data_IF_688986644039
#
_entry.id   IF_688986644039
#
_cell.length_a   1.000
_cell.length_b   1.000
_cell.length_c   1.000
_cell.angle_alpha   90.00
_cell.angle_beta   90.00
_cell.angle_gamma   90.00
#
_symmetry.space_group_name_H-M   'P 1'
#
loop_
_entity.id
_entity.type
_entity.pdbx_description
1 polymer ?
#
# COMPACT_ATOMS: atom_id res chain seq x y z
N UNK A 1 -2.54 21.45 -19.53
CA UNK A 1 -3.78 20.52 -18.54
C UNK A 1 -4.57 21.93 -18.01
N UNK A 2 -6.03 21.75 -18.28
CA UNK A 2 -6.87 23.15 -17.94
C UNK A 2 -6.69 22.89 -16.71
N UNK A 3 -7.26 24.06 -15.43
CA UNK A 3 -7.56 23.68 -14.00
C UNK A 3 -8.18 23.18 -14.29
N UNK A 4 -9.82 23.00 -14.76
CA UNK A 4 -10.48 21.89 -14.66
C UNK A 4 -10.16 20.28 -14.56
N UNK A 5 -9.11 19.90 -15.75
CA UNK A 5 -7.89 18.92 -15.39
C UNK A 5 -7.37 18.06 -14.43
N UNK A 6 -6.67 19.54 -14.14
CA UNK A 6 -6.04 19.04 -12.68
C UNK A 6 -6.85 18.44 -11.32
N UNK A 7 -7.86 19.45 -11.35
CA UNK A 7 -9.03 19.14 -10.07
C UNK A 7 -9.58 18.10 -10.60
N UNK A 8 -9.94 17.38 -11.60
CA UNK A 8 -10.23 15.82 -11.92
C UNK A 8 -9.36 15.18 -11.67
N UNK A 9 -7.78 15.19 -11.90
CA UNK A 9 -7.03 14.03 -11.51
C UNK A 9 -6.54 14.28 -10.06
N UNK A 10 -6.61 15.26 -9.18
CA UNK A 10 -6.63 15.30 -7.92
C UNK A 10 -7.20 14.78 -7.19
N UNK A 11 -8.63 15.29 -7.59
CA UNK A 11 -9.96 14.27 -7.07
C UNK A 11 -9.74 12.43 -7.63
N UNK A 12 -9.67 12.48 -8.19
CA UNK A 12 -9.05 10.99 -8.39
C UNK A 12 -8.22 10.22 -7.91
N UNK A 13 -7.08 10.69 -7.93
CA UNK A 13 -6.14 10.44 -7.29
C UNK A 13 -6.12 10.62 -5.79
N UNK A 14 -7.00 11.23 -4.79
CA UNK A 14 -6.96 11.18 -3.41
C UNK A 14 -8.20 11.01 -3.09
N UNK A 15 -9.24 10.28 -4.04
CA UNK A 15 -10.81 10.22 -3.64
C UNK A 15 -11.31 9.05 -4.18
N UNK A 16 -10.49 8.82 -5.03
CA UNK A 16 -10.59 7.08 -6.20
C UNK A 16 -11.32 5.91 -5.85
N UNK A 17 -10.44 5.97 -5.22
CA UNK A 17 -10.20 4.62 -3.92
C UNK A 17 -11.68 4.47 -2.67
N UNK A 18 -12.29 5.55 -2.50
CA UNK A 18 -12.92 5.76 -1.69
C UNK A 18 -14.45 5.14 -2.42
N UNK A 19 -14.61 6.57 -3.76
CA UNK A 19 -15.68 6.27 -4.49
C UNK A 19 -15.92 5.07 -5.19
N UNK A 20 -14.72 4.00 -5.41
CA UNK A 20 -14.41 3.26 -6.11
C UNK A 20 -15.58 1.90 -5.20
N UNK A 21 -14.81 1.59 -3.70
CA UNK A 21 -15.23 1.08 -2.77
C UNK A 21 -16.49 0.64 -2.76
N UNK A 22 -17.43 2.10 -2.26
CA UNK A 22 -18.74 2.72 -2.13
C UNK A 22 -19.93 2.10 -3.39
N UNK A 23 -18.94 1.76 -4.63
CA UNK A 23 -19.75 1.65 -6.14
C UNK A 23 -19.65 -0.01 -5.55
N UNK A 24 -18.37 -0.52 -5.44
CA UNK A 24 -18.41 -2.09 -5.48
C UNK A 24 -18.99 -3.01 -4.33
N UNK A 25 -19.34 -2.13 -3.11
CA UNK A 25 -20.50 -2.22 -1.95
C UNK A 25 -21.51 -2.20 -2.52
N UNK A 26 -22.07 -1.02 -3.11
CA UNK A 26 -23.05 -1.17 -3.62
C UNK A 26 -23.63 -2.41 -4.80
N UNK A 27 -22.73 -2.99 -5.15
CA UNK A 27 -22.87 -4.20 -6.61
C UNK A 27 -22.56 -5.35 -6.26
N UNK A 28 -22.56 -5.83 -5.09
CA UNK A 28 -22.24 -7.14 -4.69
C UNK A 28 -20.94 -7.66 -4.73
N UNK A 29 -19.56 -6.59 -4.79
CA UNK A 29 -18.25 -6.92 -5.31
C UNK A 29 -17.96 -6.63 -7.23
N UNK A 30 -19.43 -6.38 -7.60
CA UNK A 30 -19.10 -6.11 -9.32
C UNK A 30 -18.07 -5.03 -9.71
N UNK A 31 -16.91 -5.50 -9.57
CA UNK A 31 -15.72 -3.84 -10.12
C UNK A 31 -15.91 -3.68 -11.03
N UNK A 32 -16.00 -4.88 -12.35
CA UNK A 32 -16.46 -4.35 -13.75
C UNK A 32 -17.34 -3.00 -13.91
N UNK A 33 -18.66 -3.29 -13.54
CA UNK A 33 -19.54 -2.30 -12.93
C UNK A 33 -19.26 -1.38 -12.48
N UNK A 34 -18.30 -1.48 -11.62
CA UNK A 34 -18.51 -0.18 -10.32
C UNK A 34 -17.39 0.71 -11.35
N UNK A 35 -16.10 0.18 -12.00
CA UNK A 35 -15.15 1.14 -12.54
C UNK A 35 -16.06 1.42 -14.11
N UNK A 36 -16.90 0.59 -14.51
CA UNK A 36 -17.50 1.12 -15.94
C UNK A 36 -17.87 2.23 -15.65
N UNK A 37 -18.68 2.66 -14.40
CA UNK A 37 -19.72 3.81 -13.88
C UNK A 37 -18.77 4.72 -13.53
N UNK A 38 -17.80 4.76 -12.76
CA UNK A 38 -16.82 5.31 -12.40
C UNK A 38 -16.22 6.23 -13.99
N UNK A 39 -15.80 5.42 -14.86
CA UNK A 39 -14.88 6.50 -15.85
C UNK A 39 -16.17 6.81 -16.71
N UNK A 40 -17.34 6.77 -17.28
CA UNK A 40 -18.23 7.27 -17.23
C UNK A 40 -18.73 8.62 -16.71
N UNK A 41 -18.67 8.72 -15.65
CA UNK A 41 -18.60 9.86 -14.35
C UNK A 41 -17.49 10.70 -14.97
N UNK A 42 -16.33 10.20 -14.59
CA UNK A 42 -15.26 11.41 -15.08
C UNK A 42 -15.18 11.68 -16.25
N UNK A 43 -15.77 11.29 -17.39
CA UNK A 43 -15.94 11.95 -18.79
C UNK A 43 -16.77 12.72 -18.82
N UNK A 44 -18.02 12.60 -17.82
CA UNK A 44 -19.07 13.34 -17.66
C UNK A 44 -18.54 14.86 -16.83
N UNK A 45 -18.00 14.79 -15.75
CA UNK A 45 -16.94 15.26 -15.29
C UNK A 45 -16.24 16.26 -16.36
N UNK A 46 -15.15 15.89 -17.20
CA UNK A 46 -14.62 16.78 -18.08
C UNK A 46 -15.44 17.30 -18.84
N UNK A 47 -16.39 17.01 -19.15
CA UNK A 47 -17.48 17.76 -20.24
C UNK A 47 -18.27 19.10 -19.47
N UNK A 48 -19.02 18.33 -18.92
CA UNK A 48 -19.75 20.27 -17.82
C UNK A 48 -19.38 20.96 -16.91
N UNK A 49 -18.14 20.26 -15.82
CA UNK A 49 -17.08 21.44 -15.09
C UNK A 49 -16.67 22.26 -15.91
N UNK A 50 -15.74 22.36 -17.26
CA UNK A 50 -15.36 23.19 -17.38
C UNK A 50 -16.29 24.60 -17.75
N UNK A 51 -18.01 23.81 -18.23
CA UNK A 51 -18.98 24.91 -18.44
C UNK A 51 -19.57 25.08 -17.18
N UNK A 52 -19.82 24.08 -16.27
CA UNK A 52 -20.87 24.84 -14.89
C UNK A 52 -20.40 24.97 -13.97
N UNK A 53 -18.66 24.97 -14.01
CA UNK A 53 -18.01 25.31 -12.93
C UNK A 53 -17.79 23.65 -11.67
N UNK A 54 -16.74 23.55 -10.90
CA UNK A 54 -16.46 22.34 -10.07
C UNK A 54 -17.56 22.50 -9.29
N UNK A 55 -17.76 21.16 -8.91
CA UNK A 55 -18.62 21.05 -8.11
C UNK A 55 -18.27 21.11 -6.35
N UNK A 56 -18.63 21.74 -5.42
CA UNK A 56 -18.53 22.25 -4.10
C UNK A 56 -17.92 21.05 -3.43
N UNK A 57 -18.59 19.86 -3.89
CA UNK A 57 -18.06 18.19 -3.47
C UNK A 57 -17.66 17.69 -4.71
N UNK A 58 -16.33 17.29 -5.65
CA UNK A 58 -16.16 16.66 -6.75
C UNK A 58 -16.92 15.33 -6.45
N UNK A 59 -16.26 14.73 -5.77
CA UNK A 59 -16.43 13.19 -5.22
C UNK A 59 -17.88 12.86 -4.76
N UNK A 60 -18.46 13.41 -4.04
CA UNK A 60 -20.04 13.48 -4.07
C UNK A 60 -20.67 13.39 -5.47
N UNK A 61 -20.40 14.37 -6.42
CA UNK A 61 -20.96 14.19 -7.50
C UNK A 61 -20.39 13.28 -8.74
N UNK A 62 -19.07 13.00 -8.20
CA UNK A 62 -18.60 11.49 -9.44
C UNK A 62 -19.09 10.26 -8.46
N UNK A 63 -19.54 9.99 -7.40
CA UNK A 63 -20.31 9.06 -6.52
C UNK A 63 -21.59 9.25 -7.25
N UNK A 64 -22.47 10.00 -7.12
CA UNK A 64 -24.08 9.90 -7.48
C UNK A 64 -23.99 9.88 -9.27
N UNK A 65 -23.41 10.30 -10.24
CA UNK A 65 -23.37 10.72 -11.39
C UNK A 65 -23.06 8.72 -11.83
N UNK A 66 -21.93 8.29 -11.12
CA UNK A 66 -21.58 6.66 -11.67
C UNK A 66 -22.46 6.04 -11.02
N UNK A 67 -22.97 6.37 -9.99
CA UNK A 67 -24.45 5.21 -9.92
C UNK A 67 -25.66 5.20 -10.62
N UNK A 68 -25.81 6.51 -10.89
CA UNK A 68 -26.70 6.89 -11.88
C UNK A 68 -26.86 6.28 -13.35
N UNK A 69 -25.46 5.97 -13.54
CA UNK A 69 -24.93 5.49 -15.10
C UNK A 69 -25.04 4.08 -14.66
N UNK A 70 -24.86 3.78 -13.66
CA UNK A 70 -24.92 2.25 -13.53
C UNK A 70 -26.33 2.00 -13.72
N UNK A 71 -27.44 2.54 -12.61
CA UNK A 71 -28.62 2.27 -12.78
C UNK A 71 -29.14 2.27 -14.25
N UNK A 72 -28.94 3.14 -15.22
CA UNK A 72 -29.23 3.04 -16.46
C UNK A 72 -28.72 2.05 -17.15
N UNK A 73 -27.65 1.56 -17.20
CA UNK A 73 -27.26 0.99 -17.64
C UNK A 73 -27.39 -1.00 -17.34
N UNK A 74 -28.06 -1.31 -16.06
CA UNK A 74 -28.43 -2.42 -15.32
C UNK A 74 -30.15 -2.35 -15.82
N UNK A 75 -31.06 -1.44 -16.28
CA UNK A 75 -32.06 -0.86 -16.46
C UNK A 75 -32.15 -1.38 -17.80
N UNK A 76 -30.99 -0.66 -19.15
CA UNK A 76 -30.98 -1.04 -20.42
C UNK A 76 -30.87 -2.77 -20.58
N UNK A 77 -29.87 -3.46 -20.05
CA UNK A 77 -29.49 -4.89 -19.68
C UNK A 77 -30.54 -5.80 -18.95
N UNK A 78 -31.91 -5.05 -18.04
CA UNK A 78 -32.75 -5.97 -18.03
C UNK A 78 -33.99 -5.62 -19.02
N UNK A 79 -34.34 -4.83 -19.51
CA UNK A 79 -35.02 -4.61 -21.07
C UNK A 79 -34.51 -5.45 -21.94
N UNK A 80 -33.43 -6.07 -21.85
CA UNK A 80 -32.73 -7.49 -22.74
C UNK A 80 -33.02 -8.40 -21.94
N UNK A 81 -32.83 -8.73 -20.82
CA UNK A 81 -32.61 -9.87 -20.26
C UNK A 81 -33.88 -9.94 -19.09
N UNK A 82 -35.03 -10.34 -19.13
CA UNK A 82 -35.53 -10.32 -17.75
C UNK A 82 -35.57 -11.33 -16.50
N UNK A 83 -34.31 -10.91 -15.47
CA UNK A 83 -33.69 -11.45 -14.69
C UNK A 83 -34.11 -10.97 -13.06
N UNK A 84 -34.38 -11.23 -12.11
CA UNK A 84 -35.04 -11.22 -11.04
C UNK A 84 -34.00 -10.26 -9.97
N UNK A 85 -32.51 -10.51 -10.45
CA UNK A 85 -31.06 -10.53 -9.78
C UNK A 85 -30.92 -8.81 -9.77
N UNK A 86 -31.63 -8.63 -10.97
CA UNK A 86 -31.31 -7.39 -11.37
C UNK A 86 -31.78 -6.61 -10.57
N UNK A 87 -33.03 -6.34 -10.18
CA UNK A 87 -34.15 -5.56 -9.59
C UNK A 87 -33.50 -5.39 -8.30
N UNK A 88 -32.86 -6.60 -7.14
CA UNK A 88 -32.12 -6.13 -6.30
C UNK A 88 -31.15 -5.27 -5.80
N UNK A 89 -30.63 -5.20 -6.98
CA UNK A 89 -29.26 -4.27 -7.12
C UNK A 89 -29.90 -3.15 -7.18
N UNK A 90 -30.54 -2.59 -8.20
CA UNK A 90 -31.50 -1.81 -8.41
C UNK A 90 -31.75 -0.60 -7.39
N UNK A 91 -32.66 -1.36 -6.60
CA UNK A 91 -32.93 -0.93 -5.24
C UNK A 91 -32.58 -0.40 -4.26
N UNK A 92 -30.97 -1.37 -4.15
CA UNK A 92 -30.10 -0.80 -3.23
C UNK A 92 -29.32 -0.30 -3.55
N UNK A 93 -29.25 0.39 -5.05
CA UNK A 93 -28.39 1.64 -5.71
C UNK A 93 -29.20 2.56 -5.36
N UNK A 94 -30.78 3.08 -5.78
CA UNK A 94 -31.50 3.59 -5.70
C UNK A 94 -31.71 4.37 -4.04
N UNK A 95 -31.65 3.32 -2.86
CA UNK A 95 -31.98 3.47 -1.44
C UNK A 95 -31.02 3.96 -1.11
N UNK A 96 -29.32 4.29 -1.73
CA UNK A 96 -28.31 4.91 -1.41
C UNK A 96 -28.51 6.24 -2.36
N UNK A 97 -29.12 6.74 -3.54
CA UNK A 97 -28.95 7.81 -3.97
C UNK A 97 -29.58 9.00 -3.45
N UNK A 98 -31.16 8.34 -2.46
CA UNK A 98 -31.96 9.30 -1.96
C UNK A 98 -31.60 10.06 -0.65
N UNK A 99 -30.54 9.64 -0.14
CA UNK A 99 -29.56 10.24 0.72
C UNK A 99 -28.69 11.46 -0.04
N UNK A 100 -29.35 12.64 0.58
CA UNK A 100 -28.37 13.60 0.19
C UNK A 100 -27.01 13.71 0.44
N UNK A 101 -26.31 12.66 0.00
CA UNK A 101 -25.00 12.48 0.32
C UNK A 101 -23.61 13.62 0.79
N UNK A 102 -23.51 14.48 1.45
CA UNK A 102 -22.52 15.09 1.92
C UNK A 102 -21.18 14.44 2.09
N UNK A 103 -20.02 14.74 1.51
CA UNK A 103 -18.87 13.64 1.47
C UNK A 103 -18.54 12.64 2.98
N UNK A 104 -18.69 13.96 4.01
CA UNK A 104 -18.78 13.22 5.36
C UNK A 104 -19.94 12.10 5.45
N UNK A 105 -20.99 11.80 4.73
CA UNK A 105 -21.79 11.08 5.00
C UNK A 105 -21.61 9.70 4.33
N UNK A 106 -20.92 9.54 3.09
CA UNK A 106 -20.41 8.31 2.42
C UNK A 106 -19.82 7.61 3.89
N UNK A 107 -19.97 6.27 3.57
CA UNK A 107 -19.81 5.48 4.49
C UNK A 107 -18.32 4.76 3.59
N UNK A 108 -16.99 4.61 4.50
CA UNK A 108 -16.01 4.72 4.08
C UNK A 108 -16.02 2.85 3.91
N UNK A 109 -15.78 2.95 2.52
CA UNK A 109 -16.12 1.12 2.45
C UNK A 109 -14.18 1.00 2.06
N UNK A 110 -13.49 1.79 2.52
CA UNK A 110 -11.67 1.00 1.28
C UNK A 110 -11.39 0.01 2.57
N UNK A 111 -11.80 -0.16 3.58
CA UNK A 111 -11.39 -1.25 4.42
C UNK A 111 -11.74 -2.68 3.94
N UNK A 112 -12.74 -2.22 3.08
CA UNK A 112 -13.91 -3.79 2.66
C UNK A 112 -12.71 -4.28 1.36
N UNK A 113 -12.49 -3.38 0.92
CA UNK A 113 -11.66 -3.41 -0.54
C UNK A 113 -10.25 -4.09 -0.22
N UNK A 114 -10.17 -3.21 0.45
CA UNK A 114 -8.47 -3.67 1.18
C UNK A 114 -8.39 -4.91 1.35
N UNK A 115 -9.30 -5.88 2.03
CA UNK A 115 -9.27 -7.08 2.42
C UNK A 115 -9.95 -8.13 0.97
N UNK A 116 -10.67 -7.45 0.32
CA UNK A 116 -10.35 -8.28 -0.58
C UNK A 116 -9.55 -8.10 -1.53
N UNK A 117 -9.01 -7.22 -2.24
CA UNK A 117 -7.68 -6.92 -2.92
C UNK A 117 -6.61 -7.92 -2.24
N UNK A 118 -6.62 -7.99 -1.50
CA UNK A 118 -5.56 -8.91 -0.65
C UNK A 118 -6.07 -10.29 -0.41
N UNK A 119 -7.02 -10.30 -0.85
CA UNK A 119 -7.53 -11.65 -0.76
C UNK A 119 -6.46 -13.25 -0.69
N UNK A 120 -6.48 -14.13 0.31
CA UNK A 120 -5.16 -15.40 0.18
C UNK A 120 -5.49 -16.01 -1.13
N UNK A 121 -6.60 -16.07 -1.58
CA UNK A 121 -7.39 -16.55 -2.93
C UNK A 121 -6.36 -16.04 -4.33
N UNK A 122 -5.87 -14.78 -4.30
CA UNK A 122 -5.15 -14.67 -5.53
C UNK A 122 -3.98 -14.67 -4.86
N UNK A 123 -2.86 -14.39 -6.13
CA UNK A 123 -1.34 -14.68 -6.11
C UNK A 123 -1.06 -13.31 -5.91
N UNK A 124 0.19 -13.09 -4.73
CA UNK A 124 0.78 -11.64 -4.52
C UNK A 124 0.97 -10.83 -5.79
N UNK A 125 1.26 -10.93 -7.03
CA UNK A 125 1.34 -10.00 -7.87
C UNK A 125 -0.38 -10.00 -8.17
N UNK A 126 -1.30 -10.44 -7.97
CA UNK A 126 -2.26 -9.67 -8.43
C UNK A 126 -2.95 -9.29 -7.49
N UNK A 127 -2.61 -9.40 -5.86
CA UNK A 127 -2.79 -8.97 -4.68
C UNK A 127 -2.43 -7.25 -5.37
N UNK A 128 -1.03 -6.93 -4.95
CA UNK A 128 -0.43 -5.85 -5.51
C UNK A 128 -1.11 -5.33 -6.75
N UNK A 129 -0.98 -5.41 -8.10
CA UNK A 129 -1.74 -5.16 -9.37
C UNK A 129 -3.18 -4.41 -8.71
N UNK A 130 -4.19 -5.44 -8.23
CA UNK A 130 -5.54 -4.81 -7.73
C UNK A 130 -5.47 -3.89 -6.60
N UNK A 131 -4.10 -3.97 -5.51
CA UNK A 131 -4.62 -2.90 -4.67
C UNK A 131 -3.99 -1.70 -5.34
N UNK A 132 -3.40 -1.45 -6.38
CA UNK A 132 -2.56 -0.54 -6.62
C UNK A 132 -3.46 0.62 -7.34
N UNK A 133 -4.58 -0.62 -8.61
CA UNK A 133 -5.76 -0.14 -9.25
C UNK A 133 -6.99 0.22 -8.89
N UNK A 134 -7.22 -0.25 -7.98
CA UNK A 134 -8.20 0.01 -7.11
C UNK A 134 -8.52 0.82 -6.10
N UNK A 135 -7.79 0.94 -5.86
CA UNK A 135 -7.04 1.75 -4.05
C UNK A 135 -5.99 2.83 -4.24
N UNK A 136 -5.25 2.88 -5.06
CA UNK A 136 -3.93 3.67 -5.31
C UNK A 136 -4.22 4.39 -6.69
N UNK A 137 -5.48 4.28 -7.45
CA UNK A 137 -5.65 5.21 -8.13
C UNK A 137 -4.72 4.79 -9.83
N UNK A 138 -4.31 4.54 -9.36
CA UNK A 138 -2.98 4.12 -10.94
C UNK A 138 -3.60 3.50 -11.63
N UNK A 139 -2.99 3.89 -13.36
CA UNK A 139 -3.41 3.19 -14.86
C UNK A 139 -2.67 1.87 -14.36
N UNK A 140 -3.15 0.93 -15.60
CA UNK A 140 -2.48 -0.33 -15.85
C UNK A 140 -1.34 0.00 -16.70
N UNK A 141 -0.96 1.27 -17.31
CA UNK A 141 0.37 1.51 -17.73
C UNK A 141 1.57 1.61 -16.56
N UNK A 142 1.29 2.74 -15.48
CA UNK A 142 2.09 3.32 -14.74
C UNK A 142 2.17 1.58 -13.79
N UNK A 143 1.22 0.89 -13.52
CA UNK A 143 1.52 -0.66 -12.62
C UNK A 143 2.42 -1.50 -13.35
N UNK A 144 2.08 -1.39 -14.88
CA UNK A 144 3.30 -2.43 -15.39
C UNK A 144 4.47 -1.70 -15.73
N UNK A 145 4.51 -0.79 -16.07
CA UNK A 145 5.97 0.38 -16.08
C UNK A 145 6.96 -0.18 -14.62
N UNK A 146 6.01 -0.04 -13.11
CA UNK A 146 6.54 -0.33 -12.12
C UNK A 146 7.04 -1.42 -12.07
N UNK A 147 6.65 -2.64 -12.19
CA UNK A 147 6.79 -3.61 -12.59
C UNK A 147 7.69 -4.57 -13.81
N UNK A 148 8.16 -3.40 -14.57
CA UNK A 148 8.70 -4.34 -15.76
C UNK A 148 8.06 -5.32 -16.58
N UNK A 149 6.59 -5.16 -16.44
CA UNK A 149 6.01 -5.98 -16.71
C UNK A 149 5.14 -5.83 -18.43
N UNK A 150 4.93 -6.42 -19.31
CA UNK A 150 3.86 -6.14 -20.24
C UNK A 150 3.00 -5.44 -20.36
N UNK A 151 2.35 -3.81 -20.74
CA UNK A 151 0.86 -3.71 -20.42
C UNK A 151 -0.19 -4.61 -20.94
N UNK A 152 -0.18 -5.44 -21.99
CA UNK A 152 -1.02 -6.52 -22.18
C UNK A 152 -0.72 -7.76 -21.59
N UNK A 153 -0.06 -8.03 -20.39
CA UNK A 153 0.21 -9.10 -19.37
C UNK A 153 -0.36 -8.65 -18.22
N UNK A 154 -0.28 -7.64 -17.87
CA UNK A 154 -0.92 -6.75 -16.43
C UNK A 154 -2.23 -6.14 -16.94
N UNK A 155 -2.40 -6.18 -18.24
CA UNK A 155 -3.85 -6.05 -18.27
C UNK A 155 -4.68 -7.04 -17.80
N UNK A 156 -4.13 -8.47 -18.56
CA UNK A 156 -4.62 -9.94 -18.05
C UNK A 156 -4.83 -9.95 -16.81
N UNK A 157 -3.65 -10.18 -15.89
CA UNK A 157 -3.48 -10.00 -14.69
C UNK A 157 -4.31 -8.94 -13.75
N UNK A 158 -5.03 -8.52 -13.98
CA UNK A 158 -6.09 -7.55 -13.44
C UNK A 158 -7.54 -7.77 -13.65
N UNK A 159 -7.83 -8.58 -15.16
CA UNK A 159 -9.02 -8.60 -15.68
C UNK A 159 -8.89 -10.64 -14.67
N UNK A 160 -8.03 -11.55 -14.68
CA UNK A 160 -7.94 -12.54 -14.30
C UNK A 160 -8.01 -12.37 -12.32
N UNK A 161 -7.97 -11.50 -11.99
CA UNK A 161 -7.96 -11.39 -10.20
C UNK A 161 -9.36 -11.01 -10.00
N UNK A 162 -9.98 -10.24 -11.30
CA UNK A 162 -11.36 -10.08 -10.60
C UNK A 162 -12.38 -11.01 -11.28
N UNK A 163 -11.89 -11.56 -11.96
CA UNK A 163 -12.73 -13.30 -12.19
C UNK A 163 -12.50 -14.08 -11.28
N UNK A 164 -11.16 -14.60 -10.35
CA UNK A 164 -10.73 -15.05 -9.25
C UNK A 164 -12.00 -15.11 -8.62
N UNK A 165 -11.69 -12.91 -8.09
CA UNK A 165 -12.24 -13.20 -6.86
C UNK A 165 -14.05 -13.21 -7.08
N UNK A 166 -14.54 -13.30 -8.13
CA UNK A 166 -15.98 -13.69 -8.52
C UNK A 166 -16.51 -14.57 -8.35
N UNK A 167 -15.56 -15.89 -8.69
CA UNK A 167 -15.90 -16.73 -9.21
C UNK A 167 -15.25 -18.15 -7.58
N UNK A 168 -14.20 -17.24 -6.67
CA UNK A 168 -14.44 -18.23 -5.66
C UNK A 168 -15.01 -17.82 -4.35
N UNK A 169 -16.25 -16.85 -5.25
CA UNK A 169 -17.23 -16.09 -3.89
C UNK A 169 -16.45 -14.88 -2.91
N UNK A 170 -15.45 -14.28 -3.38
CA UNK A 170 -14.64 -14.10 -2.31
C UNK A 170 -15.90 -12.81 -1.56
N UNK A 171 -16.39 -12.49 -0.28
CA UNK A 171 -17.34 -12.14 -0.13
C UNK A 171 -16.31 -10.51 0.23
N UNK A 172 -17.51 -8.98 -0.21
CA UNK A 172 -16.80 -7.97 -0.36
C UNK A 172 -17.31 -7.38 1.17
N UNK A 173 -15.92 -7.62 2.26
CA UNK A 173 -16.85 -7.66 3.84
C UNK A 173 -15.48 -7.78 4.41
N UNK A 174 -15.15 -6.70 5.78
CA UNK A 174 -14.17 -7.13 6.48
C UNK A 174 -14.31 -8.73 7.13
N UNK A 175 -13.11 -9.40 7.11
CA UNK A 175 -13.00 -10.82 7.70
C UNK A 175 -14.03 -10.28 9.33
N UNK A 176 -13.84 -12.03 9.91
CA UNK A 176 -14.61 -11.77 10.78
C UNK A 176 -13.56 -11.81 11.97
N UNK A 177 -13.87 -11.72 13.39
CA UNK A 177 -12.47 -11.47 14.44
C UNK A 177 -11.62 -12.96 14.41
N UNK A 178 -11.63 -13.63 14.30
CA UNK A 178 -11.17 -15.11 14.54
C UNK A 178 -10.29 -14.52 12.72
N UNK A 179 -10.02 -14.32 12.43
CA UNK A 179 -9.65 -14.23 11.01
C UNK A 179 -8.54 -12.67 10.73
N UNK A 180 -9.20 -12.18 11.13
CA UNK A 180 -8.70 -10.45 11.18
C UNK A 180 -7.36 -10.19 11.36
N UNK A 181 -6.79 -10.58 12.38
CA UNK A 181 -4.63 -11.08 12.53
C UNK A 181 -3.84 -11.46 11.26
N UNK A 182 -4.43 -12.93 10.71
CA UNK A 182 -3.62 -13.02 9.61
C UNK A 182 -4.13 -12.47 8.62
N UNK A 183 -5.43 -12.04 7.79
CA UNK A 183 -5.25 -11.33 7.22
C UNK A 183 -4.65 -10.20 6.80
N UNK A 184 -4.53 -9.61 8.40
CA UNK A 184 -3.92 -7.80 8.42
C UNK A 184 -2.55 -8.24 7.94
N UNK A 185 -1.53 -9.54 7.98
CA UNK A 185 -0.53 -10.15 8.04
C UNK A 185 -0.04 -10.26 6.55
N UNK A 186 -1.49 -10.59 5.51
CA UNK A 186 -0.86 -10.83 4.09
C UNK A 186 -1.61 -8.86 3.81
N UNK A 187 -2.01 -8.47 4.01
CA UNK A 187 -2.19 -6.92 3.62
C UNK A 187 -1.03 -6.08 3.64
N UNK A 188 -0.40 -6.27 5.36
CA UNK A 188 0.91 -5.59 5.64
C UNK A 188 2.06 -6.76 4.36
N UNK A 189 1.88 -7.40 4.31
CA UNK A 189 2.66 -7.88 3.56
C UNK A 189 2.89 -7.23 1.58
N UNK A 190 1.47 -7.15 1.51
CA UNK A 190 1.11 -7.20 0.13
C UNK A 190 1.59 -5.41 0.26
N UNK A 191 1.13 -4.29 1.37
CA UNK A 191 1.60 -2.87 1.24
C UNK A 191 3.34 -2.58 1.45
N UNK A 192 4.08 -3.57 2.31
CA UNK A 192 5.24 -3.25 2.18
C UNK A 192 6.15 -3.90 0.50
N UNK A 193 5.74 -4.87 0.33
CA UNK A 193 5.89 -5.29 -1.05
C UNK A 193 6.09 -4.19 -2.68
N UNK A 194 4.64 -3.69 -2.16
CA UNK A 194 4.47 -2.03 -2.87
C UNK A 194 5.62 -1.07 -2.36
N UNK A 195 5.61 -0.98 -1.51
CA UNK A 195 7.09 0.19 -0.85
C UNK A 195 7.84 0.02 -1.69
N UNK A 196 8.44 -1.25 -1.11
CA UNK A 196 9.91 -2.01 -2.01
C UNK A 196 9.89 -1.99 -2.83
N UNK A 197 9.12 -2.16 -3.86
CA UNK A 197 9.16 -1.99 -5.55
C UNK A 197 9.24 -0.40 -5.36
N UNK A 198 8.90 0.21 -4.58
CA UNK A 198 9.60 1.62 -5.36
C UNK A 198 10.77 2.64 -4.40
N UNK A 199 10.81 1.81 -2.87
CA UNK A 199 12.41 1.69 -2.74
C UNK A 199 13.87 1.45 -2.93
N UNK A 200 13.28 0.50 -4.16
CA UNK A 200 14.26 -0.11 -4.37
C UNK A 200 15.02 -0.13 -6.06
N UNK A 201 13.81 0.67 -6.34
CA UNK A 201 14.00 0.99 -8.11
C UNK A 201 15.38 2.32 -7.78
N UNK A 202 16.38 2.20 -8.54
CA UNK A 202 17.84 2.68 -8.62
C UNK A 202 18.28 3.35 -9.95
N UNK A 203 17.87 2.49 -10.91
CA UNK A 203 18.09 3.19 -12.56
C UNK A 203 16.92 3.09 -13.13
N UNK A 204 16.97 3.70 -14.12
CA UNK A 204 16.21 4.36 -15.28
C UNK A 204 14.06 4.94 -14.54
N UNK A 205 13.98 5.79 -14.48
CA UNK A 205 12.62 6.02 -14.40
C UNK A 205 12.44 6.54 -12.67
N UNK A 206 13.09 7.28 -12.35
CA UNK A 206 12.84 7.51 -11.10
C UNK A 206 11.92 8.17 -10.06
N UNK A 207 11.20 8.93 -11.47
CA UNK A 207 9.74 9.61 -10.99
C UNK A 207 8.56 8.45 -10.67
N UNK A 208 8.20 7.38 -11.61
CA UNK A 208 6.86 6.91 -11.13
C UNK A 208 7.36 5.64 -9.98
N UNK A 209 8.77 5.72 -9.46
CA UNK A 209 8.73 4.39 -8.40
C UNK A 209 9.13 5.41 -6.72
N UNK A 210 8.94 6.58 -6.87
CA UNK A 210 8.88 7.67 -5.54
C UNK A 210 6.98 7.43 -5.44
N UNK A 211 6.39 7.42 -6.53
CA UNK A 211 5.09 7.22 -6.28
C UNK A 211 4.44 6.53 -5.79
N UNK A 212 5.23 5.04 -5.85
CA UNK A 212 4.85 3.80 -5.07
C UNK A 212 5.15 3.60 -3.43
N UNK A 213 6.56 4.45 -3.35
CA UNK A 213 6.70 4.43 -1.69
C UNK A 213 5.66 5.36 -1.24
N UNK A 214 5.07 6.61 -1.97
CA UNK A 214 4.09 7.53 -1.27
C UNK A 214 2.77 6.75 -1.40
N UNK A 215 2.50 6.03 -2.24
CA UNK A 215 1.23 5.20 -2.24
C UNK A 215 1.36 4.25 -1.31
N UNK A 216 2.29 3.41 -1.17
CA UNK A 216 2.61 2.36 0.06
C UNK A 216 2.30 3.03 1.21
N UNK A 217 2.71 4.30 1.88
CA UNK A 217 2.91 4.94 2.61
C UNK A 217 0.94 5.63 3.01
N UNK A 218 0.66 6.15 1.99
CA UNK A 218 -0.98 6.41 2.04
C UNK A 218 -1.92 5.57 2.19
N UNK A 219 -1.65 4.35 1.71
CA UNK A 219 -2.55 3.37 2.03
C UNK A 219 -2.60 2.28 3.36
N UNK A 220 -1.04 2.39 3.77
CA UNK A 220 -1.17 2.12 5.30
C UNK A 220 -1.96 3.11 6.21
N UNK A 221 -1.71 4.63 6.05
CA UNK A 221 -2.45 5.57 7.00
C UNK A 221 -3.46 5.57 7.28
N UNK A 222 -4.64 5.09 5.56
CA UNK A 222 -5.93 4.89 5.36
C UNK A 222 -6.05 3.90 6.26
N UNK A 223 -5.20 2.46 6.13
CA UNK A 223 -5.88 1.12 7.43
C UNK A 223 -5.61 1.19 8.37
N UNK A 224 -4.26 2.34 9.22
CA UNK A 224 -4.30 2.01 10.08
C UNK A 224 -5.58 2.92 10.82
N UNK A 225 -6.10 3.94 9.97
CA UNK A 225 -7.33 5.14 10.68
C UNK A 225 -8.66 4.05 10.47
N UNK A 226 -8.39 3.37 9.60
CA UNK A 226 -10.03 2.85 9.68
C UNK A 226 -10.25 1.75 10.32
N UNK A 227 -9.08 1.08 10.92
CA UNK A 227 -8.76 0.58 12.41
C UNK A 227 -9.18 1.04 13.43
N UNK A 228 -8.67 2.27 13.33
CA UNK A 228 -9.08 2.78 14.74
C UNK A 228 -10.02 3.68 14.73
N UNK A 229 -11.27 3.25 13.70
CA UNK A 229 -12.55 4.27 13.81
C UNK A 229 -13.53 3.17 13.75
N UNK A 230 -13.25 1.63 13.71
CA UNK A 230 -14.16 0.57 13.41
C UNK A 230 -14.15 0.13 15.05
N UNK A 231 -14.83 0.22 15.66
CA UNK A 231 -15.56 0.22 16.28
C UNK A 231 -15.75 -1.70 17.11
N UNK A 232 -15.29 -2.43 16.50
CA UNK A 232 -15.61 -4.54 16.57
C UNK A 232 -13.80 -4.66 16.43
N UNK A 233 -13.16 -3.55 15.34
CA UNK A 233 -11.55 -3.75 15.75
C UNK A 233 -10.71 -2.66 16.14
N UNK A 234 -9.47 -3.20 16.75
CA UNK A 234 -8.39 -2.52 17.37
C UNK A 234 -7.19 -2.05 16.52
N UNK A 235 -6.39 -1.13 16.91
CA UNK A 235 -5.64 -0.56 16.21
C UNK A 235 -4.28 -1.61 16.38
N UNK A 236 -4.07 -2.05 14.97
CA UNK A 236 -3.02 -3.31 15.19
C UNK A 236 -1.53 -2.62 15.00
N UNK A 237 -0.54 -3.31 15.97
CA UNK A 237 0.56 -2.63 16.17
C UNK A 237 1.69 -3.18 15.30
N UNK A 238 1.49 -3.85 14.87
CA UNK A 238 2.03 -4.22 13.65
C UNK A 238 1.93 -3.71 11.81
N UNK A 239 0.71 -3.14 11.89
CA UNK A 239 0.26 -2.12 11.12
C UNK A 239 1.26 -0.77 10.95
N UNK A 240 1.18 -0.10 12.26
CA UNK A 240 1.76 0.67 12.61
C UNK A 240 3.13 0.75 12.94
N UNK A 241 3.79 -0.37 13.25
CA UNK A 241 5.45 -0.79 12.55
C UNK A 241 5.42 -0.90 11.28
N UNK A 242 4.70 -1.35 10.81
CA UNK A 242 4.92 -0.80 8.94
C UNK A 242 4.53 0.36 8.65
N UNK A 243 4.27 1.50 8.86
CA UNK A 243 3.64 2.57 8.84
C UNK A 243 5.24 3.68 8.85
N UNK A 244 5.60 3.29 10.35
CA UNK A 244 6.54 3.75 11.14
C UNK A 244 7.85 3.50 10.06
N UNK A 245 8.13 1.60 9.71
CA UNK A 245 9.51 1.40 9.04
C UNK A 245 9.21 2.04 8.00
N UNK A 246 7.88 2.48 6.94
CA UNK A 246 7.95 3.23 5.48
C UNK A 246 8.43 4.53 6.13
N UNK A 247 7.96 5.16 6.68
CA UNK A 247 8.22 6.54 7.21
C UNK A 247 9.50 6.92 7.42
N UNK A 248 10.19 6.40 8.16
CA UNK A 248 11.88 6.12 8.74
C UNK A 248 12.74 5.90 7.37
N UNK A 249 12.41 5.01 6.71
CA UNK A 249 13.22 4.51 5.53
C UNK A 249 12.76 5.75 3.99
N UNK A 250 11.53 6.36 4.09
CA UNK A 250 11.12 7.22 3.47
C UNK A 250 11.74 8.68 3.56
N UNK A 251 11.88 9.13 4.70
CA UNK A 251 12.86 10.53 5.23
C UNK A 251 14.03 10.11 4.82
N UNK A 252 14.79 9.55 4.32
CA UNK A 252 15.29 9.62 3.75
C UNK A 252 16.13 9.21 2.22
N UNK A 253 15.00 9.79 1.80
CA UNK A 253 14.55 9.48 0.40
C UNK A 253 15.70 10.65 -0.77
N UNK A 254 15.84 11.45 -0.46
CA UNK A 254 16.86 12.66 -0.93
C UNK A 254 18.22 12.18 -0.78
N UNK A 255 18.99 12.17 -0.07
CA UNK A 255 20.38 11.08 0.69
C UNK A 255 20.73 10.32 -0.09
N UNK A 256 19.69 9.22 -0.69
CA UNK A 256 20.18 8.32 -1.12
C UNK A 256 20.73 7.79 -2.51
N UNK A 257 20.99 8.63 -2.69
CA UNK A 257 21.12 8.41 -4.34
C UNK A 257 22.03 10.33 -4.92
N UNK A 258 22.86 10.21 -5.65
CA UNK A 258 23.85 10.90 -5.87
C UNK A 258 23.16 11.52 -7.03
N UNK A 259 23.70 12.64 -8.02
CA UNK A 259 23.39 13.55 -9.04
C UNK A 259 23.47 12.33 -10.41
N UNK A 260 24.42 11.22 -10.71
CA UNK A 260 24.65 10.88 -11.07
C UNK A 260 23.66 9.33 -10.91
N UNK A 261 22.87 9.11 -9.98
CA UNK A 261 21.46 8.14 -9.99
C UNK A 261 22.24 7.06 -9.32
N UNK A 262 23.53 7.06 -8.59
CA UNK A 262 24.27 6.15 -7.64
C UNK A 262 23.91 6.17 -6.15
N UNK A 263 23.79 4.65 -6.01
CA UNK A 263 23.06 4.87 -4.46
C UNK A 263 24.63 5.02 -3.36
N UNK A 264 23.95 5.95 -2.63
CA UNK A 264 24.72 6.42 -1.33
C UNK A 264 24.92 5.57 0.12
N UNK A 265 25.70 4.86 0.14
CA UNK A 265 25.66 4.03 1.67
C UNK A 265 25.17 4.71 2.72
N UNK A 266 24.13 3.96 3.72
CA UNK A 266 23.89 4.50 5.01
C UNK A 266 24.95 5.18 5.62
N UNK A 267 25.63 5.15 5.65
CA UNK A 267 26.80 5.94 6.39
C UNK A 267 27.96 6.81 6.27
N UNK A 268 27.49 7.12 4.44
CA UNK A 268 28.14 8.24 3.62
C UNK A 268 26.86 9.08 3.48
N UNK A 269 25.70 8.93 3.82
CA UNK A 269 24.54 9.95 3.40
C UNK A 269 24.34 11.20 3.92
N UNK A 270 24.18 12.16 3.79
CA UNK A 270 24.28 13.40 4.16
C UNK A 270 23.03 13.72 5.22
N UNK A 271 22.68 13.38 6.10
CA UNK A 271 21.61 13.36 7.47
C UNK A 271 21.03 14.72 7.43
N UNK A 272 21.91 16.11 7.06
CA UNK A 272 21.12 17.30 6.74
C UNK A 272 20.19 17.12 6.19
N UNK A 273 20.18 16.49 4.79
CA UNK A 273 18.96 16.43 4.03
C UNK A 273 17.72 15.05 4.47
N UNK A 274 17.81 14.19 5.29
CA UNK A 274 16.88 13.93 6.06
C UNK A 274 15.80 14.22 6.62
N UNK A 275 14.39 14.31 5.92
CA UNK A 275 13.31 14.21 6.44
C UNK A 275 13.22 14.62 7.89
N UNK A 276 13.18 15.70 8.90
CA UNK A 276 13.03 15.51 10.27
C UNK A 276 11.94 15.18 10.66
N UNK A 277 11.27 15.78 10.30
CA UNK A 277 9.30 16.10 10.34
C UNK A 277 8.68 14.86 10.47
N UNK A 278 9.29 13.86 9.22
CA UNK A 278 8.63 12.54 8.86
C UNK A 278 9.30 11.65 9.81
N UNK A 279 10.58 11.88 10.34
CA UNK A 279 11.33 10.83 11.46
C UNK A 279 10.52 11.45 12.45
N UNK A 280 10.47 12.47 13.19
CA UNK A 280 9.64 12.89 14.36
C UNK A 280 8.02 11.75 13.93
N UNK A 281 7.46 12.03 12.81
CA UNK A 281 6.26 11.55 13.08
C UNK A 281 6.08 9.77 13.19
N UNK A 282 7.24 9.08 12.49
CA UNK A 282 7.57 7.61 12.04
C UNK A 282 8.10 7.14 13.97
N UNK A 283 8.75 7.93 14.50
CA UNK A 283 8.90 7.57 15.79
C UNK A 283 7.83 7.85 16.73
N UNK A 284 7.48 8.59 17.03
CA UNK A 284 6.27 8.77 17.20
C UNK A 284 4.80 7.70 17.38
N UNK A 285 4.67 7.32 16.08
CA UNK A 285 4.04 5.88 15.68
C UNK A 285 4.61 5.13 16.22
N UNK A 286 5.86 4.59 15.90
CA UNK A 286 6.49 3.38 16.51
C UNK A 286 6.52 3.37 18.25
N UNK A 287 6.53 4.17 18.58
CA UNK A 287 6.44 4.36 20.09
C UNK A 287 5.04 3.92 20.77
N UNK A 288 3.75 4.60 19.81
CA UNK A 288 2.59 4.12 19.97
C UNK A 288 2.45 2.43 19.62
N UNK A 289 2.86 1.88 18.44
CA UNK A 289 3.11 0.47 18.37
C UNK A 289 3.50 0.03 18.95
N UNK A 290 4.99 0.00 19.61
CA UNK A 290 5.43 -0.36 20.83
C UNK A 290 4.55 -0.42 22.56
N UNK A 291 3.74 0.60 23.23
CA UNK A 291 3.42 0.51 24.01
C UNK A 291 1.93 -0.44 24.13
N UNK A 292 1.55 -0.71 23.26
CA UNK A 292 0.58 -1.94 22.54
C UNK A 292 0.97 -3.14 22.77
N UNK A 293 2.35 -3.64 23.38
CA UNK A 293 2.50 -4.49 23.95
C UNK A 293 2.49 -5.83 23.37
N UNK A 294 2.38 -5.65 22.09
CA UNK A 294 2.95 -7.31 20.96
C UNK A 294 3.61 -6.89 20.37
N UNK A 295 5.04 -7.06 20.59
CA UNK A 295 6.08 -6.78 19.18
C UNK A 295 5.90 -7.67 18.15
N UNK A 296 6.43 -7.03 17.20
CA UNK A 296 6.07 -7.99 15.54
C UNK A 296 7.49 -7.86 14.67
N UNK A 297 7.69 -8.34 13.64
CA UNK A 297 8.68 -8.07 12.51
C UNK A 297 8.56 -6.55 12.16
N UNK A 298 7.78 -6.00 11.64
CA UNK A 298 7.64 -4.56 11.24
C UNK A 298 8.00 -3.78 12.50
N UNK A 299 7.68 -3.73 13.74
CA UNK A 299 8.06 -2.71 14.91
C UNK A 299 9.68 -2.88 14.91
N UNK A 300 10.73 -4.46 15.12
CA UNK A 300 11.68 -4.34 15.05
C UNK A 300 12.41 -3.97 13.96
N UNK A 301 12.04 -3.63 12.57
CA UNK A 301 12.54 -3.14 11.46
C UNK A 301 12.37 -1.87 11.66
N UNK A 302 11.41 -1.05 12.53
CA UNK A 302 11.25 0.06 12.29
C UNK A 302 12.22 0.79 13.31
N UNK A 303 12.32 0.04 15.00
CA UNK A 303 13.54 0.43 15.64
C UNK A 303 14.68 0.09 15.52
N UNK A 304 14.82 -0.62 14.54
CA UNK A 304 16.15 -0.87 13.78
C UNK A 304 16.56 0.69 13.09
N UNK A 305 15.30 1.21 12.27
CA UNK A 305 15.87 2.33 11.59
C UNK A 305 15.51 3.71 12.03
N UNK A 306 14.61 3.54 12.99
CA UNK A 306 14.82 4.49 14.24
C UNK A 306 16.19 4.95 14.99
N UNK A 307 17.13 3.75 14.89
CA UNK A 307 18.33 3.82 15.71
C UNK A 307 18.96 4.59 14.33
N UNK A 308 19.00 4.49 13.82
CA UNK A 308 19.99 5.17 12.33
C UNK A 308 19.56 6.47 12.36
N UNK A 309 18.36 6.60 12.30
CA UNK A 309 17.56 7.99 12.57
C UNK A 309 18.00 8.77 13.79
N UNK A 310 18.41 8.35 14.42
CA UNK A 310 18.45 9.11 16.14
C UNK A 310 19.70 9.50 16.18
N UNK A 311 20.96 8.79 15.62
CA UNK A 311 21.86 9.01 15.57
C UNK A 311 22.45 10.15 15.01
N UNK A 312 23.46 11.10 15.30
CA UNK A 312 24.18 12.10 14.80
C UNK A 312 24.55 12.40 13.78
N UNK A 313 25.57 10.91 13.74
CA UNK A 313 26.13 10.79 12.44
C UNK A 313 26.65 9.31 12.76
N UNK A 314 26.93 8.41 11.34
CA UNK A 314 27.33 7.12 11.69
C UNK A 314 28.01 6.48 12.47
N UNK A 315 28.92 7.21 13.36
CA UNK A 315 30.00 7.10 14.28
C UNK A 315 28.88 6.97 15.32
N UNK A 316 27.72 7.26 15.78
CA UNK A 316 26.95 7.44 16.78
C UNK A 316 25.91 6.66 17.06
N UNK A 317 25.69 5.49 15.91
CA UNK A 317 24.82 4.43 15.74
C UNK A 317 24.60 3.59 16.75
N UNK A 318 23.83 2.99 17.68
CA UNK A 318 24.40 2.11 18.47
C UNK A 318 23.91 0.47 18.03
N UNK A 319 24.93 0.33 16.97
CA UNK A 319 24.83 -1.31 16.80
C UNK A 319 24.63 -1.95 18.06
N UNK A 320 25.26 -2.32 19.15
CA UNK A 320 25.10 -3.19 19.88
C UNK A 320 23.29 -3.40 19.73
N UNK A 321 22.34 -1.99 20.25
CA UNK A 321 20.97 -2.17 20.23
C UNK A 321 20.73 -2.87 18.89
N UNK A 322 21.21 -2.76 17.83
CA UNK A 322 20.78 -3.15 16.00
C UNK A 322 21.08 -4.64 16.33
N UNK A 323 22.23 -5.14 16.91
CA UNK A 323 22.81 -6.43 17.22
C UNK A 323 21.37 -7.28 17.68
N UNK A 324 20.96 -6.76 18.75
CA UNK A 324 20.07 -7.08 19.79
C UNK A 324 18.73 -7.19 18.91
N UNK A 325 18.50 -6.33 18.09
CA UNK A 325 16.99 -6.94 17.85
C UNK A 325 16.76 -7.28 16.20
N UNK A 326 18.24 -7.32 15.73
CA UNK A 326 18.34 -8.53 14.42
C UNK A 326 18.06 -9.77 14.85
N UNK A 327 18.65 -10.22 16.36
CA UNK A 327 18.72 -11.44 16.94
C UNK A 327 17.32 -11.85 17.24
N UNK A 328 16.45 -10.52 17.68
CA UNK A 328 15.22 -10.61 18.04
C UNK A 328 14.10 -10.41 16.85
N UNK A 329 14.56 -10.42 15.81
CA UNK A 329 14.13 -10.30 14.36
C UNK A 329 13.91 -12.04 13.65
N UNK A 330 15.14 -12.33 13.57
CA UNK A 330 15.45 -13.71 13.37
C UNK A 330 15.22 -14.94 13.93
N UNK A 331 14.44 -14.67 15.88
CA UNK A 331 13.87 -15.25 16.28
C UNK A 331 12.64 -15.53 15.57
N UNK A 332 11.95 -14.55 15.18
CA UNK A 332 10.55 -14.62 15.00
C UNK A 332 10.32 -14.54 13.63
N UNK A 333 11.14 -14.47 13.08
CA UNK A 333 11.20 -14.51 10.83
C UNK A 333 12.69 -14.78 10.50
N UNK A 334 12.84 -16.51 10.77
CA UNK A 334 14.04 -16.82 10.30
C UNK A 334 14.09 -16.74 8.71
N UNK A 335 15.53 -16.06 8.31
CA UNK A 335 15.67 -15.49 7.13
C UNK A 335 16.99 -15.13 6.19
N UNK A 336 17.54 -15.84 5.58
CA UNK A 336 19.26 -16.14 5.21
C UNK A 336 19.90 -14.26 5.43
N UNK A 337 18.79 -13.42 4.51
CA UNK A 337 18.48 -11.99 4.43
C UNK A 337 18.61 -11.28 5.74
N UNK A 338 17.97 -11.31 6.89
CA UNK A 338 17.96 -11.32 8.24
C UNK A 338 19.07 -11.60 8.93
N UNK A 339 19.99 -12.55 8.73
CA UNK A 339 21.29 -13.60 9.40
C UNK A 339 22.18 -12.45 9.09
N UNK A 340 22.31 -11.96 7.30
CA UNK A 340 23.04 -11.63 6.81
C UNK A 340 22.87 -10.15 7.58
N UNK A 341 21.92 -9.18 7.81
CA UNK A 341 21.75 -8.17 8.44
C UNK A 341 22.84 -7.88 9.60
N UNK A 342 22.38 -9.16 10.43
CA UNK A 342 22.42 -9.69 12.14
C UNK A 342 24.14 -9.47 12.31
N UNK A 343 24.25 -10.34 11.27
CA UNK A 343 25.79 -10.24 11.18
C UNK A 343 26.96 -9.32 10.57
N UNK A 344 26.03 -8.10 10.05
CA UNK A 344 26.87 -6.80 9.81
C UNK A 344 26.63 -6.48 10.92
N UNK A 345 25.68 -6.30 11.53
CA UNK A 345 25.59 -5.44 13.06
C UNK A 345 26.52 -5.94 13.67
N UNK A 346 26.48 -7.46 13.98
CA UNK A 346 27.96 -8.09 15.08
C UNK A 346 29.05 -7.42 14.71
N UNK A 347 29.31 -7.13 13.79
CA UNK A 347 30.43 -7.22 13.28
C UNK A 347 30.81 -5.23 13.68
N UNK A 348 29.88 -4.80 13.57
CA UNK A 348 29.66 -3.51 13.81
C UNK A 348 29.81 -3.21 15.51
N UNK A 349 29.28 -3.85 15.94
CA UNK A 349 28.99 -3.94 17.49
C UNK A 349 30.54 -4.62 18.46
N UNK A 350 30.88 -5.66 18.08
CA UNK A 350 32.22 -6.59 18.33
C UNK A 350 33.22 -6.57 17.18
N UNK A 351 33.25 -6.19 16.20
CA UNK A 351 34.49 -6.50 15.73
C UNK A 351 34.30 -7.52 14.40
N UNK A 352 35.05 -7.35 13.39
CA UNK A 352 34.48 -7.70 11.78
C UNK A 352 34.88 -9.12 12.02
N UNK A 353 35.95 -9.46 12.82
CA UNK A 353 36.01 -11.75 13.43
C UNK A 353 34.27 -11.78 13.78
N UNK A 354 34.05 -11.51 14.30
CA UNK A 354 32.32 -12.19 15.06
C UNK A 354 31.50 -11.86 14.17
N UNK A 355 31.40 -11.02 13.07
CA UNK A 355 30.53 -10.65 12.15
C UNK A 355 30.69 -11.94 11.00
N UNK A 356 32.04 -12.09 10.76
CA UNK A 356 32.84 -13.05 9.61
C UNK A 356 31.98 -14.72 9.82
N UNK A 357 32.45 -15.08 11.18
CA UNK A 357 31.87 -16.44 11.71
C UNK A 357 30.76 -16.72 11.73
N UNK A 358 29.62 -15.34 11.36
CA UNK A 358 28.50 -15.85 11.25
C UNK A 358 28.12 -16.00 9.55
N UNK A 359 28.94 -15.20 9.08
CA UNK A 359 28.70 -15.32 7.37
C UNK A 359 29.72 -16.58 6.57
N UNK A 360 30.18 -17.36 7.79
CA UNK A 360 31.18 -18.32 7.57
C UNK A 360 29.85 -19.51 7.62
N UNK A 361 28.47 -19.68 8.12
CA UNK A 361 27.94 -20.45 8.73
C UNK A 361 27.39 -21.51 7.20
N UNK A 362 27.78 -22.49 6.88
CA UNK A 362 27.46 -23.14 5.33
C UNK A 362 26.00 -23.18 4.95
N UNK A 363 24.89 -23.34 5.95
CA UNK A 363 23.53 -22.81 5.14
C UNK A 363 23.93 -21.39 4.40
N UNK A 364 24.08 -20.79 5.28
CA UNK A 364 23.98 -18.95 5.02
C UNK A 364 25.01 -19.04 4.14
N UNK A 365 25.87 -19.37 3.38
CA UNK A 365 26.81 -19.73 2.28
C UNK A 365 26.24 -19.99 1.39
N UNK A 366 25.10 -21.15 0.94
CA UNK A 366 24.81 -21.68 0.31
C UNK A 366 23.44 -20.92 0.13
N UNK A 367 22.71 -20.28 0.73
CA UNK A 367 21.18 -19.83 0.69
C UNK A 367 22.05 -18.15 -0.03
N UNK A 368 22.72 -17.77 0.04
CA UNK A 368 23.18 -16.27 -0.27
C UNK A 368 24.34 -16.49 -1.65
N UNK A 369 24.92 -17.00 -1.69
CA UNK A 369 25.59 -17.54 -3.05
C UNK A 369 25.94 -16.34 -4.42
N UNK A 370 24.51 -16.12 -4.81
CA UNK A 370 24.02 -15.67 -5.66
C UNK A 370 23.85 -14.18 -5.46
N UNK A 371 24.00 -13.41 -4.27
CA UNK A 371 23.59 -12.38 -3.66
C UNK A 371 24.53 -11.24 -3.11
N UNK A 372 24.49 -10.86 -4.60
CA UNK A 372 26.07 -9.60 -4.35
C UNK A 372 26.05 -8.85 -3.27
N UNK A 373 25.11 -8.71 -2.02
CA UNK A 373 25.56 -7.50 -0.86
C UNK A 373 26.26 -8.66 -0.39
N UNK A 374 25.59 -9.91 -0.24
CA UNK A 374 26.13 -11.01 1.08
C UNK A 374 28.18 -11.15 0.93
N UNK A 375 28.20 -11.30 -0.72
CA UNK A 375 29.60 -11.11 -1.24
C UNK A 375 30.70 -9.40 -0.63
N UNK A 376 29.69 -8.51 -0.63
CA UNK A 376 30.34 -7.07 0.17
C UNK A 376 30.75 -7.06 1.48
N UNK A 377 29.52 -7.96 1.71
CA UNK A 377 29.65 -7.88 3.54
C UNK A 377 30.90 -8.89 3.96
N UNK A 378 31.46 -9.96 3.38
CA UNK A 378 32.10 -10.91 3.71
C UNK A 378 33.69 -9.89 3.72
#
# INVERSE_FOLDING_TARGET
>A
MTETSRVIEETFRSGSGRVLATLISGLDGDFELAEDGLQEALLMALQRWPQDGTPRNPAAWITTTARNKIIDKLRRRRNLARKTEQLAQEARLQQQSESEIEMDGIPDERLKLIFTCCHPALAPEAQIALTLRTLGGLSTNEIAAAFMTPIPTMAQRLVRAKQKIRNAGVPFRVPPPSLIHERLQTVTTILYLIFNAGYTAVEGEALLRTDLCSEAIHLTEVLATLLAEDNDLAEDPEVLGLLALMLLHDARRAARVDAAGQIILLEDQDRAQWNRPQIARGMGILERALALGYPGPYQIQAAISALHAEAQSAADTDWRQIALLYAALYEMQPSPVVELNRAVAVAMAYGPRRGLALLSAPDLVDALDGYYLFHAAR
#
